data_IF_238078564974
#
_entry.id   IF_238078564974
#
_cell.length_a   1.000
_cell.length_b   1.000
_cell.length_c   1.000
_cell.angle_alpha   90.00
_cell.angle_beta   90.00
_cell.angle_gamma   90.00
#
_symmetry.space_group_name_H-M   'P 1'
#
loop_
_entity.id
_entity.type
_entity.pdbx_description
1 polymer ?
#
# COMPACT_ATOMS: atom_id res chain seq x y z
N UNK A 1 -12.10 -21.65 17.00
CA UNK A 1 -10.74 -20.69 17.02
C UNK A 1 -10.37 -19.73 16.30
N UNK A 2 -10.00 -18.46 16.78
CA UNK A 2 -9.77 -17.14 16.11
C UNK A 2 -7.96 -17.05 16.22
N UNK A 3 -7.41 -16.72 15.38
CA UNK A 3 -6.17 -15.64 15.89
C UNK A 3 -6.61 -14.63 15.36
N UNK A 4 -6.48 -13.73 16.30
CA UNK A 4 -6.29 -12.46 16.33
C UNK A 4 -4.46 -11.52 16.20
N UNK A 5 -4.73 -10.78 15.59
CA UNK A 5 -3.35 -9.86 14.64
C UNK A 5 -4.07 -8.12 14.72
N UNK A 6 -3.11 -8.31 15.88
CA UNK A 6 -2.79 -6.53 16.25
C UNK A 6 -1.87 -5.90 15.16
N UNK A 7 -1.66 -4.81 14.36
CA UNK A 7 -0.79 -4.49 13.94
C UNK A 7 -0.09 -3.52 14.85
N UNK A 8 1.14 -3.31 14.92
CA UNK A 8 2.15 -2.24 16.13
C UNK A 8 3.15 -1.41 15.26
N UNK A 9 2.33 -1.16 13.96
CA UNK A 9 3.58 -0.53 12.92
C UNK A 9 4.89 -0.91 12.42
N UNK A 10 4.90 -2.02 12.30
CA UNK A 10 6.06 -3.19 12.05
C UNK A 10 6.66 -2.92 10.57
N UNK A 11 7.55 -2.20 10.14
CA UNK A 11 7.83 -1.90 8.61
C UNK A 11 8.24 -3.13 7.85
N UNK A 12 8.66 -3.88 8.68
CA UNK A 12 9.51 -5.25 8.81
C UNK A 12 8.31 -5.83 7.32
N UNK A 13 7.09 -6.32 7.76
CA UNK A 13 6.03 -7.36 7.42
C UNK A 13 6.38 -7.12 5.64
N UNK A 14 6.51 -8.13 5.02
CA UNK A 14 6.95 -8.83 3.47
C UNK A 14 7.79 -7.72 3.25
N UNK A 15 8.25 -6.65 4.04
CA UNK A 15 9.30 -6.09 3.44
C UNK A 15 10.46 -6.68 2.61
N UNK A 16 10.94 -7.11 1.50
CA UNK A 16 11.83 -7.31 0.87
C UNK A 16 13.26 -7.99 1.33
N UNK A 17 13.71 -6.85 2.38
CA UNK A 17 15.16 -6.99 3.10
C UNK A 17 15.66 -7.17 4.26
N UNK A 18 13.79 -8.30 4.58
CA UNK A 18 13.93 -9.12 5.83
C UNK A 18 13.05 -10.09 5.40
N UNK A 19 14.20 -11.02 4.99
CA UNK A 19 13.65 -12.46 4.54
C UNK A 19 13.34 -13.55 5.48
N UNK A 20 13.17 -12.92 6.98
CA UNK A 20 12.53 -14.34 8.20
C UNK A 20 11.39 -13.45 8.49
N UNK A 21 10.57 -14.04 8.17
CA UNK A 21 8.95 -13.52 8.38
C UNK A 21 8.17 -14.41 9.33
N UNK A 22 8.52 -14.16 10.51
CA UNK A 22 7.75 -15.19 11.55
C UNK A 22 6.51 -14.72 11.47
N UNK A 23 5.69 -14.26 11.57
CA UNK A 23 4.40 -13.76 11.41
C UNK A 23 3.43 -13.88 10.11
N UNK A 24 4.35 -14.07 8.97
CA UNK A 24 3.83 -14.61 8.14
C UNK A 24 3.54 -16.16 7.95
N UNK A 25 4.63 -16.44 8.33
CA UNK A 25 4.92 -18.14 8.46
C UNK A 25 3.74 -18.86 9.59
N UNK A 26 3.50 -17.84 10.64
CA UNK A 26 2.39 -18.03 11.73
C UNK A 26 1.32 -18.36 11.01
N UNK A 27 0.70 -17.20 9.93
CA UNK A 27 -0.61 -16.59 9.17
C UNK A 27 -1.03 -18.18 8.21
N UNK A 28 -0.18 -18.90 7.80
CA UNK A 28 0.55 -19.67 6.57
C UNK A 28 -0.03 -20.95 7.26
N UNK A 29 0.55 -21.40 8.56
CA UNK A 29 0.48 -22.32 9.28
C UNK A 29 -0.59 -22.95 10.25
N UNK A 30 -1.51 -21.77 10.40
CA UNK A 30 -2.63 -21.90 11.28
C UNK A 30 -3.96 -22.57 10.54
N UNK A 31 -4.34 -23.42 11.38
CA UNK A 31 -5.91 -23.75 11.06
C UNK A 31 -6.80 -22.60 11.39
N UNK A 32 -6.52 -21.72 12.52
CA UNK A 32 -7.56 -21.14 12.74
C UNK A 32 -7.76 -19.82 11.88
N UNK A 33 -9.32 -19.26 11.72
CA UNK A 33 -9.34 -17.71 11.50
C UNK A 33 -8.57 -16.97 12.08
N UNK A 34 -8.07 -16.31 11.42
CA UNK A 34 -7.30 -15.19 10.69
C UNK A 34 -8.19 -13.65 11.10
N UNK A 35 -8.26 -13.00 11.81
CA UNK A 35 -8.80 -11.61 12.22
C UNK A 35 -7.53 -10.58 12.30
N UNK A 36 -7.51 -9.70 11.43
CA UNK A 36 -6.94 -8.04 12.01
C UNK A 36 -7.70 -7.28 12.20
N UNK A 37 -6.78 -7.24 13.32
CA UNK A 37 -7.69 -5.86 14.24
C UNK A 37 -6.45 -4.68 15.01
N UNK A 38 -7.01 -3.71 14.05
CA UNK A 38 -6.28 -2.43 14.38
C UNK A 38 -6.44 -2.06 15.89
N UNK A 39 -5.82 -1.36 16.21
CA UNK A 39 -5.87 -0.29 17.57
C UNK A 39 -5.83 0.92 17.48
N UNK A 40 -6.71 1.39 18.03
CA UNK A 40 -6.72 2.95 18.15
C UNK A 40 -6.08 3.84 17.99
N UNK A 41 -4.76 3.52 18.62
CA UNK A 41 -3.40 4.12 18.89
C UNK A 41 -2.74 4.80 17.64
N UNK A 42 -3.10 3.48 16.39
CA UNK A 42 -2.63 3.72 15.36
C UNK A 42 -3.59 4.94 14.47
N UNK A 43 -4.66 5.00 14.55
CA UNK A 43 -5.60 6.22 14.02
C UNK A 43 -4.53 7.76 14.65
N UNK A 44 -4.10 8.21 15.46
CA UNK A 44 -3.13 9.09 16.10
C UNK A 44 -2.49 10.15 15.05
N UNK A 45 -1.87 8.98 13.94
CA UNK A 45 -0.69 9.48 13.14
C UNK A 45 -1.41 10.20 11.43
N UNK A 46 -1.36 11.16 11.25
CA UNK A 46 -1.58 11.21 10.21
C UNK A 46 0.04 10.69 9.37
N UNK A 47 -0.89 10.47 7.85
CA UNK A 47 -0.18 9.37 6.93
C UNK A 47 1.20 10.18 6.40
N UNK A 48 1.67 11.35 6.83
CA UNK A 48 2.86 11.98 6.25
C UNK A 48 3.61 12.18 7.59
N UNK A 49 4.62 12.63 7.13
CA UNK A 49 5.28 12.74 8.77
C UNK A 49 5.56 14.37 9.14
N UNK A 50 5.93 14.88 10.38
CA UNK A 50 6.21 16.14 10.53
C UNK A 50 7.28 16.22 9.36
N UNK A 51 7.54 17.85 8.87
CA UNK A 51 8.33 18.39 7.96
C UNK A 51 8.30 17.60 6.94
N UNK A 52 7.58 16.43 6.27
CA UNK A 52 7.59 16.32 4.67
C UNK A 52 6.98 17.16 3.89
N UNK A 53 7.53 17.34 3.05
CA UNK A 53 7.24 18.10 2.13
C UNK A 53 6.42 17.07 0.85
N UNK A 54 4.94 18.12 0.55
CA UNK A 54 4.20 17.42 0.30
C UNK A 54 4.11 17.14 -0.85
N UNK A 55 5.09 17.48 -2.27
CA UNK A 55 5.19 17.01 -3.16
C UNK A 55 6.67 15.79 -3.14
N UNK A 56 6.69 15.56 -2.20
CA UNK A 56 7.72 14.36 -2.22
C UNK A 56 7.30 12.64 -2.33
N UNK A 57 5.79 12.97 -2.02
CA UNK A 57 4.70 11.83 -2.14
C UNK A 57 5.71 10.87 -2.88
N UNK A 58 5.99 11.00 -3.89
CA UNK A 58 6.23 9.65 -5.14
C UNK A 58 7.54 9.50 -5.13
N UNK A 59 8.28 9.74 -3.99
CA UNK A 59 9.79 9.80 -3.74
C UNK A 59 9.86 8.48 -2.52
N UNK A 60 10.84 7.42 -2.85
CA UNK A 60 10.93 5.88 -2.08
C UNK A 60 11.21 6.52 -0.55
N UNK A 61 11.88 8.22 -0.08
CA UNK A 61 12.47 8.01 1.45
C UNK A 61 11.57 8.60 1.92
N UNK A 62 10.48 8.92 1.73
CA UNK A 62 8.71 9.42 1.81
C UNK A 62 7.64 8.09 1.92
N UNK A 63 7.92 7.20 2.48
CA UNK A 63 6.64 6.30 2.13
C UNK A 63 5.83 6.75 3.37
N UNK A 64 4.13 7.14 2.54
CA UNK A 64 3.32 7.16 3.24
C UNK A 64 2.96 6.00 4.80
N UNK A 65 2.44 6.62 6.27
CA UNK A 65 2.66 5.81 7.44
C UNK A 65 1.31 5.07 7.24
N UNK A 66 1.39 3.75 7.46
CA UNK A 66 0.09 2.92 7.34
C UNK A 66 -0.28 2.60 9.10
N UNK A 67 -1.46 1.89 9.19
CA UNK A 67 -1.33 1.29 10.44
C UNK A 67 -0.67 -0.04 10.91
N UNK A 68 -0.59 -0.66 9.32
CA UNK A 68 -0.01 -2.37 9.13
C UNK A 68 0.89 -2.05 7.89
N UNK A 69 2.08 -1.25 7.89
CA UNK A 69 3.00 -1.69 6.89
C UNK A 69 3.16 -2.86 6.47
N UNK A 70 3.51 -2.75 5.05
CA UNK A 70 3.40 -3.96 4.39
C UNK A 70 4.12 -3.52 2.88
N UNK A 71 5.41 -4.29 2.61
CA UNK A 71 6.25 -4.35 1.71
C UNK A 71 6.82 -2.89 1.93
N UNK A 72 7.08 -1.99 2.76
CA UNK A 72 7.50 -1.07 3.32
C UNK A 72 7.03 0.25 2.79
N UNK A 73 5.62 -0.13 2.28
CA UNK A 73 4.51 0.88 1.74
C UNK A 73 5.10 1.64 0.27
N UNK A 74 5.92 0.75 -0.09
CA UNK A 74 6.43 1.20 -1.71
C UNK A 74 6.04 -0.29 -2.27
N UNK A 75 5.77 0.17 -4.05
CA UNK A 75 5.50 -0.66 -5.24
C UNK A 75 7.32 -0.41 -5.14
N UNK A 76 7.66 -2.17 -5.38
CA UNK A 76 8.95 -2.29 -5.48
C UNK A 76 8.89 -2.81 -7.40
N UNK A 77 9.52 -1.79 -8.12
CA UNK A 77 10.37 -2.31 -9.30
C UNK A 77 11.12 -2.66 -9.98
N UNK A 78 11.39 -3.46 -10.64
CA UNK A 78 13.06 -4.81 -11.12
C UNK A 78 12.91 -4.59 -12.38
N UNK A 79 13.77 -4.26 -13.39
CA UNK A 79 14.00 -3.81 -14.60
C UNK A 79 14.79 -4.90 -14.85
N UNK A 80 14.69 -5.68 -15.92
CA UNK A 80 15.83 -7.05 -16.36
C UNK A 80 15.79 -7.06 -17.34
N UNK A 81 16.55 -7.61 -18.35
CA UNK A 81 16.29 -8.41 -19.41
C UNK A 81 15.41 -7.78 -20.37
N UNK A 82 15.16 -6.27 -20.53
CA UNK A 82 13.99 -5.72 -21.66
C UNK A 82 12.31 -6.11 -20.44
N UNK A 83 12.41 -6.25 -20.09
CA UNK A 83 11.29 -6.39 -18.74
C UNK A 83 11.53 -5.61 -17.36
N UNK A 84 9.78 -5.02 -17.35
CA UNK A 84 9.34 -4.58 -15.93
C UNK A 84 8.86 -5.44 -15.01
N UNK A 85 9.05 -5.81 -14.04
CA UNK A 85 8.23 -6.74 -12.82
C UNK A 85 8.10 -6.02 -11.94
N UNK A 86 6.47 -5.82 -11.25
CA UNK A 86 6.27 -4.94 -10.07
C UNK A 86 6.16 -6.12 -9.02
N UNK A 87 6.26 -5.50 -7.62
CA UNK A 87 5.63 -6.16 -6.74
C UNK A 87 5.66 -5.25 -5.63
N UNK A 88 3.98 -5.48 -4.29
CA UNK A 88 3.44 -6.65 -4.89
C UNK A 88 2.56 -6.69 -6.37
N UNK A 89 2.12 -7.56 -6.97
CA UNK A 89 1.89 -7.91 -8.30
C UNK A 89 0.30 -7.25 -8.37
N UNK A 90 -0.43 -7.31 -7.61
CA UNK A 90 -1.30 -6.25 -7.43
C UNK A 90 -1.73 -5.08 -7.69
N UNK A 91 -0.74 -4.70 -7.75
CA UNK A 91 -0.59 -2.90 -8.29
C UNK A 91 -0.61 -3.42 -10.15
N UNK A 92 -0.20 -4.17 -10.79
CA UNK A 92 0.00 -4.13 -12.08
C UNK A 92 -0.84 -3.75 -12.82
N UNK A 93 -2.11 -3.26 -12.66
CA UNK A 93 -3.49 -3.50 -12.93
C UNK A 93 -4.22 -1.91 -13.02
N UNK A 94 -3.25 -1.33 -12.20
CA UNK A 94 -3.14 0.36 -11.58
C UNK A 94 -1.83 1.30 -12.27
N UNK A 95 -1.23 0.03 -13.50
CA UNK A 95 -0.12 0.95 -14.32
C UNK A 95 -0.76 1.34 -15.61
N UNK A 96 -0.52 2.51 -16.26
CA UNK A 96 -1.09 3.12 -17.14
C UNK A 96 -0.26 2.97 -18.39
N UNK A 97 -0.55 2.79 -19.27
CA UNK A 97 0.97 2.81 -20.68
C UNK A 97 1.95 1.42 -20.51
N UNK A 98 1.04 0.34 -20.53
CA UNK A 98 2.54 -0.74 -20.58
C UNK A 98 3.19 -1.09 -21.86
N UNK A 99 3.18 -0.51 -22.89
CA UNK A 99 3.47 -0.30 -24.10
C UNK A 99 5.11 0.29 -23.97
N UNK A 100 5.39 0.84 -23.24
CA UNK A 100 6.45 1.76 -23.18
C UNK A 100 7.59 1.57 -21.93
N UNK A 101 7.03 0.92 -20.71
CA UNK A 101 7.80 0.54 -19.48
C UNK A 101 8.72 0.71 -19.07
N UNK A 102 9.55 -0.26 -20.65
CA UNK A 102 11.55 -0.54 -19.98
C UNK A 102 11.93 0.73 -19.66
N UNK A 103 12.96 0.56 -19.00
CA UNK A 103 13.47 1.92 -18.45
C UNK A 103 12.80 2.97 -18.15
N UNK A 104 11.71 3.38 -17.52
CA UNK A 104 10.88 4.76 -17.11
C UNK A 104 11.20 4.81 -15.91
N UNK A 105 11.11 6.47 -15.59
CA UNK A 105 10.54 6.32 -14.26
C UNK A 105 9.15 6.17 -14.04
N UNK A 106 9.10 5.82 -12.88
CA UNK A 106 7.48 5.48 -12.56
C UNK A 106 6.79 6.28 -11.43
N UNK A 107 6.19 7.33 -11.13
CA UNK A 107 5.45 7.90 -10.13
C UNK A 107 4.08 7.48 -9.63
N UNK A 108 3.00 8.02 -8.86
CA UNK A 108 2.18 8.18 -8.45
C UNK A 108 1.30 9.21 -8.54
N UNK A 109 -0.21 8.90 -8.99
CA UNK A 109 -0.86 10.33 -8.79
C UNK A 109 -0.71 10.61 -7.38
N UNK A 110 -0.86 12.09 -6.52
CA UNK A 110 -1.55 12.55 -5.58
C UNK A 110 -2.32 11.59 -4.74
N UNK A 111 -3.28 10.67 -4.96
CA UNK A 111 -4.43 10.53 -4.60
C UNK A 111 -4.99 8.83 -5.24
N UNK A 112 -4.88 8.12 -4.14
CA UNK A 112 -4.91 7.00 -4.91
C UNK A 112 -3.69 6.06 -5.58
N UNK A 113 -4.01 5.04 -5.98
CA UNK A 113 -3.08 3.81 -6.43
C UNK A 113 -2.90 3.93 -8.31
N UNK A 114 -3.24 5.26 -8.61
CA UNK A 114 -2.73 4.71 -10.39
C UNK A 114 -1.07 5.56 -10.42
N UNK A 115 -0.19 4.57 -10.92
CA UNK A 115 0.99 4.70 -11.02
C UNK A 115 1.28 4.86 -12.85
N UNK A 116 1.81 6.12 -13.22
CA UNK A 116 2.24 6.21 -14.62
C UNK A 116 3.88 6.68 -14.41
N UNK A 117 4.57 6.48 -16.22
CA UNK A 117 5.52 7.09 -16.30
C UNK A 117 5.78 8.98 -16.26
N UNK A 118 6.67 9.04 -15.66
CA UNK A 118 6.50 11.00 -15.49
C UNK A 118 7.42 11.18 -17.22
N UNK A 119 7.83 10.11 -17.89
CA UNK A 119 8.74 10.27 -19.33
C UNK A 119 10.21 10.21 -19.27
N UNK A 120 10.57 10.46 -17.52
CA UNK A 120 12.35 10.12 -17.36
C UNK A 120 12.79 8.96 -17.41
N UNK A 121 14.12 8.79 -18.27
CA UNK A 121 14.66 7.91 -18.05
C UNK A 121 14.87 7.06 -16.79
N UNK A 122 15.12 5.85 -16.66
CA UNK A 122 15.61 5.16 -15.11
C UNK A 122 16.27 4.08 -15.80
N UNK A 123 17.45 3.64 -15.58
CA UNK A 123 18.14 2.36 -15.99
C UNK A 123 18.40 1.93 -14.45
N UNK A 124 17.90 1.97 -13.74
CA UNK A 124 18.26 2.26 -12.38
C UNK A 124 17.70 0.25 -12.34
N UNK A 125 18.09 -1.08 -12.11
CA UNK A 125 17.87 -2.33 -11.96
C UNK A 125 16.35 -2.31 -10.93
N UNK A 126 16.77 -1.33 -10.40
CA UNK A 126 15.23 -1.51 -8.74
C UNK A 126 14.94 -0.13 -8.31
N UNK A 127 13.91 0.18 -8.36
CA UNK A 127 13.62 1.29 -7.70
C UNK A 127 12.41 1.34 -7.06
N UNK A 128 11.72 2.17 -5.73
CA UNK A 128 10.50 2.46 -5.36
C UNK A 128 9.32 3.12 -5.45
N UNK A 129 8.15 3.16 -5.41
CA UNK A 129 7.40 4.51 -5.46
C UNK A 129 6.35 3.79 -3.99
N UNK A 130 6.14 4.79 -3.22
CA UNK A 130 4.70 4.73 -2.29
C UNK A 130 3.72 4.48 -2.48
N UNK A 131 2.84 3.62 -2.60
CA UNK A 131 1.68 3.62 -2.85
C UNK A 131 0.70 4.12 -1.03
N UNK A 132 -0.28 4.61 -2.02
CA UNK A 132 -1.16 5.28 -0.89
C UNK A 132 -2.52 4.08 0.07
N UNK A 133 -1.97 4.46 1.33
CA UNK A 133 -2.47 3.59 2.20
C UNK A 133 -3.91 4.65 3.20
N UNK A 134 -3.58 5.94 2.94
CA UNK A 134 -4.16 6.55 3.92
C UNK A 134 -6.28 6.90 3.24
N UNK A 135 -5.44 7.13 2.07
CA UNK A 135 -7.65 6.68 1.49
C UNK A 135 -7.87 5.30 1.04
N UNK A 136 -6.93 4.59 1.38
CA UNK A 136 -7.45 2.81 1.09
C UNK A 136 -6.87 1.84 2.26
N UNK A 137 -7.76 2.49 3.69
CA UNK A 137 -6.75 1.57 4.87
C UNK A 137 -7.16 -0.17 4.91
N UNK A 138 -7.65 -0.84 4.12
CA UNK A 138 -8.05 -2.18 3.87
C UNK A 138 -7.21 -2.66 3.15
N UNK A 139 -5.96 -1.56 1.77
CA UNK A 139 -5.25 -2.48 0.92
C UNK A 139 -4.02 -3.03 1.73
N UNK A 140 -3.50 -2.72 2.78
CA UNK A 140 -2.48 -3.68 3.24
C UNK A 140 -3.20 -5.20 3.87
N UNK A 141 -4.25 -5.17 4.03
CA UNK A 141 -5.62 -6.59 4.03
C UNK A 141 -5.61 -7.06 2.93
N UNK A 142 -5.85 -6.50 1.69
CA UNK A 142 -5.85 -6.92 0.67
C UNK A 142 -4.25 -7.78 -0.28
N UNK A 143 -3.59 -6.72 0.27
CA UNK A 143 -1.77 -7.09 -0.48
C UNK A 143 -1.65 -8.44 0.34
N UNK A 144 -2.13 -8.46 1.92
CA UNK A 144 -1.34 -10.01 2.61
C UNK A 144 -2.75 -10.66 1.96
N UNK A 145 -3.99 -10.95 1.94
CA UNK A 145 -4.54 -11.95 1.30
C UNK A 145 -4.03 -12.63 0.27
N UNK A 146 -3.86 -11.22 -0.89
CA UNK A 146 -3.59 -11.83 -2.15
C UNK A 146 -1.94 -12.38 -1.98
N UNK A 147 -0.95 -11.97 -1.42
CA UNK A 147 0.32 -12.50 -1.18
C UNK A 147 0.40 -14.14 -0.54
N UNK A 148 -0.41 -14.32 0.51
CA UNK A 148 -0.47 -15.54 0.85
C UNK A 148 -1.91 -16.59 0.62
N UNK A 149 -2.57 -15.63 -0.40
CA UNK A 149 -3.75 -16.84 -0.98
C UNK A 149 -4.39 -17.38 0.02
N UNK A 150 -4.54 -17.09 1.45
CA UNK A 150 -5.29 -16.85 2.88
C UNK A 150 -6.56 -15.90 2.76
N UNK A 151 -7.71 -16.12 3.09
CA UNK A 151 -8.61 -15.63 3.94
C UNK A 151 -8.35 -15.36 5.01
N UNK A 152 -8.39 -13.83 5.10
CA UNK A 152 -8.35 -12.88 6.21
C UNK A 152 -10.14 -12.00 6.77
N UNK A 153 -10.39 -11.85 7.83
CA UNK A 153 -11.28 -11.00 8.14
C UNK A 153 -10.53 -9.83 8.45
N UNK A 154 -11.26 -8.83 8.45
CA UNK A 154 -11.40 -7.36 9.29
C UNK A 154 -12.45 -7.21 10.45
N UNK A 155 -11.80 -6.93 11.91
CA UNK A 155 -12.63 -6.66 12.95
C UNK A 155 -13.21 -5.37 12.78
N UNK A 156 -14.19 -5.16 13.80
CA UNK A 156 -15.57 -4.23 13.48
C UNK A 156 -15.03 -2.86 13.56
N UNK A 157 -14.04 -2.35 13.77
CA UNK A 157 -13.35 -1.22 13.81
C UNK A 157 -12.97 -0.67 12.48
N UNK A 158 -12.29 -1.52 11.64
CA UNK A 158 -12.10 -1.31 10.42
C UNK A 158 -13.14 -1.01 9.59
N UNK A 159 -14.64 -1.58 9.40
CA UNK A 159 -15.57 -1.44 9.04
C UNK A 159 -16.19 -0.01 8.86
N UNK A 160 -16.16 0.12 10.34
CA UNK A 160 -16.42 1.79 10.50
C UNK A 160 -15.91 3.24 9.83
N UNK A 161 -14.80 2.40 9.86
CA UNK A 161 -13.91 3.73 8.82
C UNK A 161 -13.70 3.81 7.53
N UNK A 162 -14.21 2.62 6.64
CA UNK A 162 -14.41 2.57 5.13
C UNK A 162 -15.55 3.35 5.40
N UNK A 163 -16.75 3.12 6.37
CA UNK A 163 -17.99 3.94 5.63
C UNK A 163 -17.63 5.71 5.54
N UNK A 164 -16.70 5.87 6.72
CA UNK A 164 -16.91 7.04 6.89
C UNK A 164 -15.88 7.58 5.52
N UNK A 165 -14.53 6.54 5.55
CA UNK A 165 -13.89 7.71 4.12
C UNK A 165 -14.62 7.36 3.03
N UNK A 166 -15.57 6.86 2.48
CA UNK A 166 -16.63 6.07 1.51
C UNK A 166 -17.34 7.84 1.59
N UNK A 167 -17.96 8.61 3.15
CA UNK A 167 -19.15 9.47 2.57
C UNK A 167 -17.61 10.71 2.77
N UNK A 168 -16.48 10.63 2.81
CA UNK A 168 -15.81 12.23 2.77
C UNK A 168 -15.47 12.30 1.57
N UNK A 169 -14.84 11.22 0.65
CA UNK A 169 -15.15 10.98 -0.83
C UNK A 169 -16.13 11.87 -1.60
N UNK A 170 -17.62 11.04 -1.39
CA UNK A 170 -18.38 11.43 -1.69
C UNK A 170 -18.87 12.77 -1.46
N UNK A 171 -18.35 13.43 -0.16
CA UNK A 171 -18.54 14.98 0.19
C UNK A 171 -17.73 15.66 -0.67
N UNK A 172 -16.29 15.29 -0.68
CA UNK A 172 -15.23 16.05 -1.72
C UNK A 172 -15.99 16.40 -3.26
N UNK A 173 -16.05 14.98 -3.47
CA UNK A 173 -16.75 14.75 -5.12
C UNK A 173 -17.58 15.85 -5.29
N UNK A 174 -18.83 16.02 -4.56
CA UNK A 174 -19.84 16.73 -4.85
C UNK A 174 -19.79 18.11 -4.74
N UNK A 175 -18.58 18.97 -3.42
CA UNK A 175 -17.83 19.78 -3.35
C UNK A 175 -17.11 19.97 -4.51
N UNK A 176 -16.50 19.63 -5.15
CA UNK A 176 -16.09 19.85 -6.38
C UNK A 176 -16.62 19.54 -7.54
N UNK A 177 -17.88 19.39 -7.90
CA UNK A 177 -18.50 19.23 -9.44
C UNK A 177 -19.88 20.77 -9.36
N UNK A 178 -19.59 21.21 -7.99
CA UNK A 178 -20.43 22.90 -7.46
C UNK A 178 -19.69 24.01 -8.05
N UNK A 179 -18.13 23.62 -8.46
CA UNK A 179 -17.50 24.79 -8.77
C UNK A 179 -16.64 25.06 -10.29
N UNK A 180 -17.62 24.59 -11.12
CA UNK A 180 -17.25 24.90 -12.63
C UNK A 180 -18.54 25.27 -13.19
#
# INVERSE_FOLDING_TARGET
DTLFLTPLGDPSFLHPDFPFQPVVELIKNTNKQVVIHPTKANDQFGHMGNGWAWNDYGEDYQPERSRMPIYGNVVHFYQGNGKLFIKPFTFFKDITDISTVYQKNWTRKLVGNQFYTDGQKNTAPYFQVPFDSYFEPNLPLYLLQDTLKVKLNIGDNFSRLKQHIVNLKDKLTKNLDVSL
#
